data_IF_590865968734
#
_entry.id   IF_590865968734
#
_cell.length_a   1.000
_cell.length_b   1.000
_cell.length_c   1.000
_cell.angle_alpha   90.00
_cell.angle_beta   90.00
_cell.angle_gamma   90.00
#
_symmetry.space_group_name_H-M   'P 1'
#
loop_
_entity.id
_entity.type
_entity.pdbx_description
1 polymer ?
#
# COMPACT_ATOMS: atom_id res chain seq x y z
N UNK A 1 15.41 -17.26 26.78
CA UNK A 1 15.96 -16.93 25.94
C UNK A 1 15.28 -16.83 24.45
N UNK A 2 14.35 -15.95 24.73
CA UNK A 2 13.29 -15.59 23.10
C UNK A 2 13.14 -15.09 22.16
N UNK A 3 13.56 -16.10 21.15
CA UNK A 3 13.76 -15.84 19.85
C UNK A 3 12.55 -15.45 19.24
N UNK A 4 12.89 -13.85 19.04
CA UNK A 4 11.82 -13.03 18.39
C UNK A 4 11.80 -13.37 16.56
N UNK A 5 10.27 -14.06 16.59
CA UNK A 5 10.26 -14.20 15.36
C UNK A 5 10.21 -13.06 14.46
N UNK A 6 10.61 -12.71 13.46
CA UNK A 6 10.62 -11.79 12.81
C UNK A 6 9.38 -11.76 12.00
N UNK A 7 8.66 -10.73 12.50
CA UNK A 7 7.02 -10.49 11.60
C UNK A 7 7.37 -10.46 10.09
N UNK A 8 6.53 -11.00 9.28
CA UNK A 8 5.84 -10.36 8.10
C UNK A 8 5.77 -9.26 7.73
N UNK A 9 5.80 -8.37 8.86
CA UNK A 9 6.18 -7.06 8.46
C UNK A 9 7.38 -6.08 7.94
N UNK A 10 8.65 -7.28 9.46
CA UNK A 10 9.77 -7.16 9.01
C UNK A 10 10.53 -7.23 8.21
N UNK A 11 10.22 -8.67 7.62
CA UNK A 11 10.45 -8.97 6.20
C UNK A 11 9.98 -7.92 4.99
N UNK A 12 8.81 -7.52 4.99
CA UNK A 12 8.46 -6.67 4.37
C UNK A 12 9.15 -5.35 4.17
N UNK A 13 9.45 -4.71 5.00
CA UNK A 13 10.15 -3.47 5.40
C UNK A 13 11.66 -3.61 4.76
N UNK A 14 12.17 -4.80 5.14
CA UNK A 14 13.85 -5.30 4.95
C UNK A 14 13.75 -5.54 3.05
N UNK A 15 12.83 -5.99 2.85
CA UNK A 15 13.05 -5.50 1.41
C UNK A 15 12.70 -4.72 0.75
N UNK A 16 12.25 -3.79 1.22
CA UNK A 16 11.34 -2.58 0.78
C UNK A 16 12.71 -1.44 0.84
N UNK A 17 13.79 -1.63 1.77
CA UNK A 17 15.14 -0.98 2.74
C UNK A 17 16.25 -1.54 1.26
N UNK A 18 15.90 -3.10 1.65
CA UNK A 18 17.17 -3.30 0.03
C UNK A 18 16.92 -2.73 -1.36
N UNK A 19 15.75 -2.51 -1.58
CA UNK A 19 15.26 -2.14 -3.01
C UNK A 19 15.95 -1.04 -2.84
N UNK A 20 15.53 -0.11 -2.08
CA UNK A 20 15.57 1.68 -1.88
C UNK A 20 17.31 1.52 -2.11
N UNK A 21 18.14 0.64 -1.21
CA UNK A 21 19.50 1.25 -1.46
C UNK A 21 20.24 0.79 -3.12
N UNK A 22 19.62 -0.57 -3.47
CA UNK A 22 19.53 -0.83 -4.90
C UNK A 22 19.76 0.07 -5.71
N UNK A 23 18.15 1.22 -6.19
CA UNK A 23 17.93 2.41 -6.40
C UNK A 23 19.01 3.81 -6.41
N UNK A 24 19.25 3.73 -5.01
CA UNK A 24 20.09 4.52 -4.87
C UNK A 24 21.52 4.23 -5.50
N UNK A 25 22.36 3.09 -5.58
CA UNK A 25 23.17 2.59 -5.98
C UNK A 25 23.27 2.99 -7.74
N UNK A 26 21.95 2.60 -7.68
CA UNK A 26 22.06 2.91 -9.59
C UNK A 26 21.55 4.32 -9.90
N UNK A 27 21.16 5.43 -9.00
CA UNK A 27 21.11 6.51 -9.45
C UNK A 27 22.43 7.17 -9.41
N UNK A 28 23.29 6.68 -8.42
CA UNK A 28 24.41 7.52 -8.10
C UNK A 28 25.28 6.95 -9.62
N UNK A 29 25.23 6.29 -9.95
CA UNK A 29 25.61 6.35 -11.49
C UNK A 29 25.32 6.24 -12.44
N UNK A 30 24.22 6.35 -12.38
CA UNK A 30 23.54 7.16 -13.39
C UNK A 30 24.06 8.78 -13.78
N UNK A 31 23.57 9.62 -12.42
CA UNK A 31 24.22 11.07 -11.91
C UNK A 31 25.60 11.26 -12.89
N UNK A 32 26.28 10.04 -12.34
CA UNK A 32 27.95 10.18 -13.05
C UNK A 32 27.91 10.82 -14.64
N UNK A 33 26.91 9.37 -15.36
CA UNK A 33 26.91 9.51 -16.75
C UNK A 33 26.35 10.30 -17.10
N UNK A 34 25.35 11.58 -16.89
CA UNK A 34 24.35 12.42 -16.99
C UNK A 34 25.86 14.02 -16.70
N UNK A 35 26.27 13.59 -15.73
CA UNK A 35 27.38 14.55 -15.99
C UNK A 35 28.14 14.46 -16.88
N UNK A 36 28.31 13.63 -17.41
CA UNK A 36 29.78 13.32 -18.07
C UNK A 36 29.36 13.63 -19.77
N UNK A 37 28.11 13.59 -19.58
CA UNK A 37 27.58 13.86 -21.29
C UNK A 37 27.49 15.45 -21.58
N UNK A 38 27.32 16.31 -20.20
CA UNK A 38 27.66 17.46 -20.07
C UNK A 38 29.12 18.10 -21.24
N UNK A 39 28.92 18.37 -22.70
CA UNK A 39 29.89 18.91 -23.07
C UNK A 39 30.11 17.66 -24.03
N UNK A 40 29.72 16.59 -24.23
CA UNK A 40 30.36 15.63 -25.15
C UNK A 40 29.30 14.85 -25.92
N UNK A 41 28.26 15.73 -26.60
CA UNK A 41 27.21 15.31 -27.42
C UNK A 41 27.73 15.69 -28.69
N UNK A 42 28.02 14.70 -29.58
CA UNK A 42 28.78 14.97 -30.62
C UNK A 42 27.83 14.73 -31.68
N UNK A 43 26.80 14.28 -31.97
CA UNK A 43 25.56 14.25 -32.97
C UNK A 43 24.29 14.68 -32.37
N UNK A 44 23.32 14.29 -33.04
CA UNK A 44 21.83 14.21 -32.60
C UNK A 44 21.20 12.89 -32.01
N UNK A 45 22.03 12.09 -31.88
CA UNK A 45 21.62 10.60 -31.59
C UNK A 45 22.17 10.81 -30.16
N UNK A 46 23.82 11.25 -29.94
CA UNK A 46 24.53 11.07 -28.83
C UNK A 46 23.22 12.24 -27.87
N UNK A 47 23.02 13.42 -28.29
CA UNK A 47 22.19 14.20 -27.48
C UNK A 47 20.51 13.71 -27.08
N UNK A 48 20.02 12.41 -27.87
CA UNK A 48 18.53 11.76 -27.90
C UNK A 48 19.42 10.53 -26.11
N UNK A 49 20.09 10.38 -26.60
CA UNK A 49 21.03 9.76 -25.04
C UNK A 49 20.89 10.31 -23.90
N UNK A 50 21.40 11.36 -23.99
CA UNK A 50 21.72 12.09 -23.00
C UNK A 50 20.05 12.68 -22.45
N UNK A 51 19.88 12.74 -23.44
CA UNK A 51 17.90 13.55 -22.90
C UNK A 51 17.36 12.07 -21.64
N UNK A 52 17.82 11.23 -22.69
CA UNK A 52 16.78 9.77 -21.78
C UNK A 52 17.31 9.41 -20.74
N UNK A 53 18.99 9.29 -20.63
CA UNK A 53 19.36 9.46 -19.51
C UNK A 53 18.98 10.23 -17.77
N UNK A 54 18.81 11.50 -18.71
CA UNK A 54 18.42 12.47 -17.32
C UNK A 54 16.91 12.39 -17.56
N UNK A 55 16.35 11.85 -18.06
CA UNK A 55 15.03 11.58 -17.71
C UNK A 55 14.42 10.36 -16.86
N UNK A 56 16.14 9.27 -17.41
CA UNK A 56 15.70 8.09 -16.24
C UNK A 56 16.48 8.13 -15.08
N UNK A 57 17.45 9.66 -14.82
CA UNK A 57 17.98 9.72 -13.38
C UNK A 57 16.64 10.28 -12.59
N UNK A 58 15.51 11.41 -13.18
CA UNK A 58 14.28 12.02 -12.58
C UNK A 58 13.62 11.22 -11.95
N UNK A 59 13.09 9.97 -12.99
CA UNK A 59 12.01 8.69 -13.05
C UNK A 59 12.82 7.82 -11.88
N UNK A 60 13.77 7.75 -11.71
CA UNK A 60 14.63 7.14 -10.78
C UNK A 60 15.01 7.84 -9.00
N UNK A 61 15.15 8.90 -9.16
CA UNK A 61 14.79 9.81 -8.06
C UNK A 61 13.57 10.09 -7.36
N UNK A 62 12.31 9.92 -8.43
CA UNK A 62 10.68 9.93 -7.48
C UNK A 62 10.78 8.66 -7.06
N UNK A 63 11.05 7.72 -7.81
CA UNK A 63 11.08 6.32 -6.81
C UNK A 63 11.67 6.02 -5.63
N UNK A 64 12.70 6.66 -5.41
CA UNK A 64 13.30 6.54 -4.54
C UNK A 64 12.62 7.15 -3.68
N UNK A 65 12.40 9.06 -3.74
CA UNK A 65 11.72 9.08 -2.57
C UNK A 65 10.37 8.62 -2.27
N UNK A 66 9.55 8.31 -3.33
CA UNK A 66 7.90 6.99 -2.71
C UNK A 66 8.59 6.15 -1.33
N UNK A 67 9.43 5.33 -2.33
CA UNK A 67 10.32 4.12 -1.40
C UNK A 67 10.70 5.07 0.38
N UNK A 68 11.53 5.76 -0.11
CA UNK A 68 11.79 6.50 1.06
C UNK A 68 10.96 6.84 2.20
N UNK A 69 9.74 7.88 1.65
CA UNK A 69 8.75 8.23 2.36
C UNK A 69 7.70 7.12 3.32
N UNK A 70 7.77 5.70 2.18
CA UNK A 70 7.21 4.40 2.86
C UNK A 70 7.34 4.07 3.76
N UNK A 71 8.99 4.03 3.85
CA UNK A 71 9.61 3.37 5.03
C UNK A 71 9.83 4.03 6.03
N UNK A 72 9.70 5.51 6.12
CA UNK A 72 10.22 6.89 7.00
C UNK A 72 8.24 6.72 7.86
N UNK A 73 7.70 7.00 7.22
CA UNK A 73 6.15 6.99 8.22
C UNK A 73 5.27 5.65 8.21
N UNK A 74 6.23 4.60 7.36
CA UNK A 74 5.33 3.27 8.00
C UNK A 74 4.12 3.54 6.65
N UNK A 75 3.59 2.30 6.70
CA UNK A 75 2.16 2.73 5.99
C UNK A 75 1.36 4.15 5.92
N UNK A 76 1.26 4.70 5.61
CA UNK A 76 0.69 6.55 5.95
C UNK A 76 0.04 6.56 6.90
N UNK A 77 0.37 7.25 8.41
CA UNK A 77 -0.47 7.22 9.35
C UNK A 77 -1.36 8.50 9.27
N UNK A 78 -1.60 8.89 7.92
CA UNK A 78 -3.09 9.79 7.39
C UNK A 78 -4.20 9.16 8.10
N UNK A 79 -4.43 7.81 7.91
CA UNK A 79 -5.48 7.04 7.75
C UNK A 79 -5.93 6.20 8.70
N UNK A 80 -5.37 6.36 10.04
CA UNK A 80 -5.80 5.78 11.42
C UNK A 80 -7.47 5.90 11.93
N UNK A 81 -7.36 7.40 11.56
CA UNK A 81 -8.97 7.38 11.58
C UNK A 81 -9.96 6.96 10.23
N UNK A 82 -9.33 6.58 9.21
CA UNK A 82 -9.78 5.91 7.98
C UNK A 82 -9.92 4.48 7.39
N UNK A 83 -9.27 4.15 8.25
CA UNK A 83 -8.95 2.50 7.92
C UNK A 83 -8.92 1.43 9.39
N UNK A 84 -9.91 0.70 9.22
CA UNK A 84 -9.89 -0.66 10.22
C UNK A 84 -8.39 -1.16 10.34
N UNK A 85 -8.17 -1.34 11.80
CA UNK A 85 -6.84 -1.84 12.13
C UNK A 85 -6.74 -3.63 11.38
N UNK A 86 -5.99 -3.77 10.85
CA UNK A 86 -5.65 -5.30 10.14
C UNK A 86 -6.19 -6.32 11.72
N UNK A 87 -6.51 -7.52 11.66
CA UNK A 87 -7.00 -7.93 12.58
C UNK A 87 -8.48 -8.22 12.93
N UNK A 88 -8.83 -6.57 12.61
CA UNK A 88 -10.42 -6.52 12.89
C UNK A 88 -11.32 -7.46 12.66
N UNK A 89 -12.28 -7.74 13.15
CA UNK A 89 -13.45 -8.80 13.53
C UNK A 89 -14.67 -7.88 13.03
N UNK A 90 -15.38 -7.83 11.63
CA UNK A 90 -16.53 -7.28 11.21
C UNK A 90 -17.29 -8.22 11.13
N UNK A 91 -18.91 -7.71 11.71
CA UNK A 91 -20.20 -8.83 11.62
C UNK A 91 -20.97 -7.85 10.60
N UNK A 92 -21.24 -7.80 9.13
CA UNK A 92 -22.38 -7.04 8.43
C UNK A 92 -23.49 -7.56 7.94
N UNK A 93 -24.58 -6.96 7.63
CA UNK A 93 -26.18 -7.15 7.12
C UNK A 93 -25.88 -6.64 6.28
N UNK A 94 -25.86 -7.25 4.43
CA UNK A 94 -26.45 -6.80 3.34
C UNK A 94 -27.51 -6.04 3.35
N UNK A 95 -28.30 -5.69 2.26
CA UNK A 95 -29.18 -5.33 1.69
C UNK A 95 -30.28 -6.25 1.50
N UNK A 96 -29.70 -7.37 1.09
CA UNK A 96 -30.65 -8.84 0.62
C UNK A 96 -30.92 -9.39 2.10
N UNK A 97 -30.68 -8.82 2.92
CA UNK A 97 -30.61 -9.90 4.25
C UNK A 97 -29.57 -10.61 4.66
N UNK A 98 -28.52 -10.53 3.85
CA UNK A 98 -27.38 -11.72 4.37
C UNK A 98 -26.51 -11.19 5.56
N UNK A 99 -25.90 -11.92 6.48
CA UNK A 99 -25.02 -11.66 7.37
C UNK A 99 -23.76 -12.55 7.04
N UNK A 100 -22.67 -11.62 7.07
CA UNK A 100 -21.32 -12.50 6.87
C UNK A 100 -20.29 -11.56 7.86
N UNK A 101 -19.58 -12.47 8.56
CA UNK A 101 -18.60 -12.07 9.41
C UNK A 101 -17.64 -12.14 8.26
N UNK A 102 -16.62 -11.01 8.57
CA UNK A 102 -15.23 -10.68 7.64
C UNK A 102 -14.54 -10.62 8.60
N UNK A 103 -13.19 -11.13 7.96
CA UNK A 103 -11.44 -10.28 9.01
C UNK A 103 -10.79 -9.22 7.86
N UNK A 104 -10.92 -8.18 8.74
CA UNK A 104 -9.75 -6.96 8.02
C UNK A 104 -8.53 -7.38 7.73
N UNK A 105 -8.07 -7.66 6.45
CA UNK A 105 -6.35 -8.07 6.14
C UNK A 105 -6.05 -6.63 5.79
N UNK A 106 -4.67 -6.69 5.73
CA UNK A 106 -3.53 -5.55 5.45
C UNK A 106 -3.30 -5.74 3.94
N UNK A 107 -3.01 -6.72 3.35
CA UNK A 107 -2.65 -6.89 2.48
C UNK A 107 -3.41 -8.33 1.63
N UNK A 108 -3.09 -8.61 0.47
CA UNK A 108 -4.53 -9.78 -0.02
C UNK A 108 -3.76 -11.06 0.39
N UNK A 109 -2.69 -10.92 0.03
CA UNK A 109 -1.52 -12.22 0.64
C UNK A 109 -1.88 -12.72 1.75
N UNK A 110 -2.83 -12.16 3.07
CA UNK A 110 -3.21 -12.50 4.13
C UNK A 110 -4.42 -13.23 4.08
N UNK A 111 -4.88 -13.38 3.08
CA UNK A 111 -6.35 -14.27 2.76
C UNK A 111 -6.17 -15.92 2.87
N UNK A 112 -6.68 -16.27 4.03
CA UNK A 112 -6.58 -17.92 4.33
C UNK A 112 -7.17 -18.64 2.51
N UNK A 113 -6.37 -19.59 2.48
CA UNK A 113 -7.38 -19.93 0.34
C UNK A 113 -8.72 -20.65 0.92
N UNK A 114 -9.64 -20.44 -0.22
CA UNK A 114 -10.75 -20.70 0.26
C UNK A 114 -11.57 -19.78 1.52
N UNK A 115 -10.99 -18.84 1.77
CA UNK A 115 -12.12 -18.18 2.65
C UNK A 115 -12.03 -16.45 1.73
N UNK A 116 -11.67 -16.32 0.94
CA UNK A 116 -11.64 -15.04 -0.12
C UNK A 116 -12.97 -13.77 0.25
N UNK A 117 -14.65 -15.08 0.74
CA UNK A 117 -15.79 -13.70 0.88
C UNK A 117 -15.53 -13.77 2.29
N UNK A 118 -14.68 -14.03 3.32
CA UNK A 118 -14.71 -13.70 4.08
C UNK A 118 -13.56 -12.61 5.16
N UNK A 119 -13.13 -12.08 3.88
CA UNK A 119 -11.80 -11.23 3.89
C UNK A 119 -12.04 -10.29 3.06
N UNK A 120 -11.65 -8.82 3.97
CA UNK A 120 -12.20 -7.69 3.80
C UNK A 120 -10.57 -7.07 3.77
N UNK A 121 -9.90 -6.25 2.64
CA UNK A 121 -8.78 -5.40 2.60
C UNK A 121 -9.22 -4.05 3.24
N UNK A 122 -8.30 -3.77 4.19
CA UNK A 122 -8.23 -2.51 4.85
C UNK A 122 -8.59 -1.07 4.13
N UNK A 123 -8.02 -1.32 2.92
CA UNK A 123 -8.18 -0.50 1.98
C UNK A 123 -9.36 -0.14 1.17
N UNK A 124 -10.11 -1.49 0.99
CA UNK A 124 -11.32 -1.00 0.37
C UNK A 124 -12.42 -0.31 0.42
N UNK A 125 -13.09 0.50 -0.40
CA UNK A 125 -14.18 1.19 -0.19
C UNK A 125 -15.22 0.98 0.91
N UNK A 126 -15.59 -0.53 0.99
CA UNK A 126 -15.84 -0.84 2.30
C UNK A 126 -15.70 -0.88 4.02
N UNK A 127 -13.97 -1.33 3.85
CA UNK A 127 -13.41 -0.93 4.91
C UNK A 127 -13.28 0.16 5.47
N UNK A 128 -13.23 1.08 4.59
CA UNK A 128 -13.15 2.92 4.78
C UNK A 128 -14.45 3.47 5.52
N UNK A 129 -15.56 2.84 4.59
CA UNK A 129 -16.84 3.63 5.08
C UNK A 129 -17.11 2.77 6.45
N UNK A 130 -16.95 2.07 7.67
CA UNK A 130 -16.82 0.91 8.30
C UNK A 130 -15.95 1.91 9.41
N UNK A 131 -14.75 2.72 8.70
CA UNK A 131 -13.97 3.35 9.74
C UNK A 131 -14.53 4.47 10.97
N UNK A 132 -14.29 4.01 12.18
CA UNK A 132 -14.77 5.12 13.14
C UNK A 132 -16.25 4.43 13.18
N UNK A 133 -16.92 3.52 12.74
CA UNK A 133 -18.58 3.11 13.00
C UNK A 133 -18.34 2.31 13.97
N UNK A 134 -19.71 2.29 14.44
CA UNK A 134 -19.76 1.65 15.72
C UNK A 134 -21.27 0.29 15.35
N UNK A 135 -21.02 -0.83 15.85
CA UNK A 135 -22.10 -1.40 15.68
C UNK A 135 -23.48 -0.89 16.26
N UNK A 136 -24.62 -1.45 15.00
CA UNK A 136 -25.88 -0.43 14.75
C UNK A 136 -25.86 0.29 14.03
N UNK A 137 -24.77 0.53 13.47
CA UNK A 137 -24.97 1.91 12.39
C UNK A 137 -24.62 1.41 10.62
N UNK A 138 -25.72 2.40 9.96
CA UNK A 138 -25.45 1.53 8.92
C UNK A 138 -24.64 2.84 7.59
N UNK A 139 -23.54 1.87 6.70
CA UNK A 139 -22.95 2.97 5.99
C UNK A 139 -22.84 2.71 4.59
N UNK A 140 -22.86 3.61 3.54
CA UNK A 140 -22.29 3.64 2.64
C UNK A 140 -21.26 3.75 2.00
N UNK A 141 -21.32 2.49 0.77
CA UNK A 141 -19.88 2.84 0.44
C UNK A 141 -19.89 2.13 -0.91
N UNK A 142 -18.84 2.23 -2.29
CA UNK A 142 -18.77 2.96 -3.26
C UNK A 142 -18.57 1.22 -4.24
N UNK A 143 -19.35 0.69 -5.31
CA UNK A 143 -19.40 -0.71 -5.64
C UNK A 143 -19.01 0.09 -7.12
N UNK A 144 -18.83 -0.96 -8.11
CA UNK A 144 -18.57 -0.65 -9.72
C UNK A 144 -20.05 -0.65 -10.15
N UNK A 145 -21.29 -1.02 -9.62
CA UNK A 145 -22.32 -1.08 -10.05
C UNK A 145 -23.54 0.05 -9.58
N UNK A 146 -22.66 0.80 -8.39
CA UNK A 146 -23.18 2.34 -7.45
C UNK A 146 -23.14 2.21 -6.05
N UNK A 147 -23.94 2.91 -5.66
CA UNK A 147 -23.59 3.25 -3.86
C UNK A 147 -24.58 1.88 -3.30
N UNK A 148 -23.78 1.13 -2.72
CA UNK A 148 -24.80 0.45 -1.73
C UNK A 148 -24.35 0.12 -0.13
N UNK A 149 -25.38 0.01 0.45
CA UNK A 149 -25.61 -0.11 2.15
C UNK A 149 -25.25 -1.03 2.89
N UNK A 150 -24.65 -1.44 3.97
CA UNK A 150 -24.62 -2.18 4.84
C UNK A 150 -24.75 -1.63 6.67
N UNK A 151 -25.31 -2.95 7.09
CA UNK A 151 -25.61 -2.39 8.21
C UNK A 151 -24.21 -3.32 9.20
N UNK A 152 -23.62 -2.66 9.96
CA UNK A 152 -22.84 -3.27 11.07
C UNK A 152 -23.32 -3.49 12.01
N UNK A 153 -23.37 -4.66 12.27
CA UNK A 153 -23.75 -5.90 13.50
C UNK A 153 -23.15 -6.13 14.65
N UNK A 154 -21.95 -6.05 14.65
CA UNK A 154 -20.52 -5.66 15.25
C UNK A 154 -19.11 -5.47 14.85
N UNK A 155 -18.34 -5.16 15.64
CA UNK A 155 -16.89 -4.69 15.79
C UNK A 155 -16.13 -4.99 16.39
N UNK A 156 -15.02 -5.89 16.84
CA UNK A 156 -14.39 -6.17 17.25
C UNK A 156 -12.69 -6.06 16.80
N UNK A 157 -11.96 -5.08 17.62
CA UNK A 157 -10.95 -4.69 17.50
C UNK A 157 -9.92 -5.44 17.70
N UNK A 158 -8.48 -5.87 17.30
CA UNK A 158 -7.59 -6.70 17.32
C UNK A 158 -7.19 -6.28 19.18
N UNK A 159 -6.66 -7.17 19.63
CA UNK A 159 -5.77 -6.63 20.90
C UNK A 159 -4.57 -6.76 21.25
#
# INVERSE_FOLDING_TARGET
MSKKVQSAADAARENLAAELERLRQRRDRLDVEVRNDRGMVGDHGDAAEAIQRAEELVGLSDRINELDRRLRTGPSQSDESETLPGGTEVTLRFSDGEVVTMHVISIVEETPVGREGETLTARSPLAQALAGHKAGDTVTYSTPQGEDQVELIAVKLPR
#
